data_IF_217924946547
#
_entry.id   IF_217924946547
#
_cell.length_a   1.000
_cell.length_b   1.000
_cell.length_c   1.000
_cell.angle_alpha   90.00
_cell.angle_beta   90.00
_cell.angle_gamma   90.00
#
_symmetry.space_group_name_H-M   'P 1'
#
loop_
_entity.id
_entity.type
_entity.pdbx_description
1 polymer ?
#
# COMPACT_ATOMS: atom_id res chain seq x y z
N UNK A 1 11.89 0.61 23.46
CA UNK A 1 11.12 1.54 23.55
C UNK A 1 9.61 1.51 23.72
N UNK A 2 8.75 2.18 24.34
CA UNK A 2 7.44 1.72 24.04
C UNK A 2 6.79 2.38 23.03
N UNK A 3 5.40 2.09 22.11
CA UNK A 3 5.06 2.36 21.24
C UNK A 3 4.15 3.72 21.71
N UNK A 4 4.47 4.89 20.60
CA UNK A 4 3.90 6.35 21.25
C UNK A 4 2.60 6.52 20.50
N UNK A 5 2.16 7.44 20.54
CA UNK A 5 0.70 7.73 19.50
C UNK A 5 1.12 7.63 18.30
N UNK A 6 2.15 8.17 17.91
CA UNK A 6 2.72 8.48 16.85
C UNK A 6 2.82 6.87 16.01
N UNK A 7 3.45 6.15 16.52
CA UNK A 7 3.20 4.54 16.18
C UNK A 7 1.95 4.12 15.93
N UNK A 8 1.12 4.60 16.99
CA UNK A 8 -0.21 4.26 16.98
C UNK A 8 -1.17 4.55 15.40
N UNK A 9 -0.40 5.80 15.41
CA UNK A 9 -1.30 6.59 14.27
C UNK A 9 -0.94 6.34 13.15
N UNK A 10 0.50 5.38 12.71
CA UNK A 10 0.81 5.16 11.55
C UNK A 10 0.60 4.02 11.30
N UNK A 11 0.23 2.77 12.66
CA UNK A 11 -0.62 1.73 12.55
C UNK A 11 -1.49 1.98 11.73
N UNK A 12 -2.62 2.63 12.07
CA UNK A 12 -3.55 3.08 11.70
C UNK A 12 -3.73 3.11 10.45
N UNK A 13 -3.14 3.74 9.82
CA UNK A 13 -2.94 4.25 8.31
C UNK A 13 -2.34 3.23 7.73
N UNK A 14 -1.75 1.60 7.98
CA UNK A 14 -1.73 1.18 7.53
C UNK A 14 -2.75 0.03 7.61
N UNK A 15 -3.75 -0.10 8.42
CA UNK A 15 -5.09 -0.79 8.11
C UNK A 15 -5.96 0.00 7.24
N UNK A 16 -5.50 1.00 7.17
CA UNK A 16 -6.49 1.86 5.70
C UNK A 16 -5.95 1.79 4.73
N UNK A 17 -4.92 1.20 4.24
CA UNK A 17 -4.46 0.63 3.01
C UNK A 17 -4.57 -0.41 2.51
N UNK A 18 -4.74 -1.27 3.72
CA UNK A 18 -5.19 -2.52 3.60
C UNK A 18 -6.87 -2.81 3.32
N UNK A 19 -7.29 -1.88 3.62
CA UNK A 19 -8.68 -1.79 4.05
C UNK A 19 -8.85 -1.47 2.09
N UNK A 20 -8.24 -0.21 1.41
CA UNK A 20 -7.96 -0.01 0.52
C UNK A 20 -7.73 -0.71 -0.57
N UNK A 21 -6.37 -1.66 -0.46
CA UNK A 21 -6.05 -2.96 -1.21
C UNK A 21 -7.70 -3.61 -1.31
N UNK A 22 -7.99 -4.36 -0.50
CA UNK A 22 -9.14 -4.94 -0.48
C UNK A 22 -10.05 -5.00 -0.98
N UNK A 23 -10.16 -3.38 -1.47
CA UNK A 23 -11.27 -3.19 -2.27
C UNK A 23 -10.94 -3.37 -3.64
N UNK A 24 -10.04 -2.91 -4.04
CA UNK A 24 -9.16 -3.31 -5.26
C UNK A 24 -9.51 -4.39 -5.86
N UNK A 25 -8.69 -5.99 -4.15
CA UNK A 25 -9.11 -6.97 -4.71
C UNK A 25 -10.25 -7.19 -4.99
N UNK A 26 -11.49 -6.95 -4.55
CA UNK A 26 -12.71 -7.12 -4.37
C UNK A 26 -13.33 -6.47 -5.88
N UNK A 27 -12.83 -5.98 -6.89
CA UNK A 27 -13.25 -5.20 -7.90
C UNK A 27 -12.60 -5.95 -9.36
N UNK A 28 -11.47 -7.10 -8.85
CA UNK A 28 -10.60 -7.50 -9.69
C UNK A 28 -11.51 -8.71 -10.99
N UNK A 29 -12.44 -9.25 -10.34
CA UNK A 29 -13.24 -10.50 -11.57
C UNK A 29 -13.67 -9.53 -11.85
N UNK A 30 -14.52 -8.32 -12.31
CA UNK A 30 -15.63 -7.14 -12.90
C UNK A 30 -14.49 -6.79 -13.71
N UNK A 31 -13.01 -6.61 -13.87
CA UNK A 31 -12.08 -6.28 -14.85
C UNK A 31 -11.66 -6.72 -15.80
N UNK A 32 -11.94 -6.51 -17.06
CA UNK A 32 -11.16 -6.79 -18.19
C UNK A 32 -9.65 -6.72 -18.19
N UNK A 33 -9.12 -8.04 -19.85
CA UNK A 33 -7.88 -7.92 -19.28
C UNK A 33 -6.35 -6.53 -19.57
N UNK A 34 -7.27 -5.71 -20.15
CA UNK A 34 -6.75 -4.45 -20.26
C UNK A 34 -6.83 -3.24 -18.97
N UNK A 35 -8.13 -3.59 -18.42
CA UNK A 35 -8.01 -2.85 -17.27
C UNK A 35 -7.28 -3.66 -16.39
N UNK A 36 -6.88 -4.71 -16.20
CA UNK A 36 -6.33 -5.18 -15.17
C UNK A 36 -4.91 -4.81 -15.36
N UNK A 37 -4.21 -4.71 -16.58
CA UNK A 37 -3.23 -4.55 -17.18
C UNK A 37 -2.62 -3.14 -16.82
N UNK A 38 -3.45 -2.31 -16.81
CA UNK A 38 -3.54 -1.01 -16.55
C UNK A 38 -3.47 -0.30 -15.38
N UNK A 39 -3.81 -0.72 -14.72
CA UNK A 39 -3.54 -0.96 -12.96
C UNK A 39 -2.69 -1.36 -12.39
N UNK A 40 -2.33 -2.39 -13.03
CA UNK A 40 -0.80 -3.13 -12.69
C UNK A 40 0.40 -2.21 -12.56
N UNK A 41 -0.10 -1.24 -13.96
CA UNK A 41 1.41 -0.85 -14.34
C UNK A 41 1.43 0.36 -13.93
N UNK A 42 -0.08 1.05 -13.68
CA UNK A 42 -0.29 2.27 -12.68
C UNK A 42 0.27 2.22 -11.19
N UNK A 43 0.23 1.10 -10.29
CA UNK A 43 0.64 0.35 -9.40
C UNK A 43 1.89 0.61 -9.19
N UNK A 44 2.79 0.05 -10.02
CA UNK A 44 4.00 -0.17 -10.02
C UNK A 44 5.01 1.34 -10.32
N UNK A 45 4.05 2.15 -11.40
CA UNK A 45 4.55 3.60 -11.18
C UNK A 45 4.11 4.56 -10.06
N UNK A 46 3.52 4.58 -8.96
CA UNK A 46 2.92 5.32 -7.86
C UNK A 46 4.16 5.28 -7.05
N UNK A 47 4.52 6.08 -6.49
CA UNK A 47 5.40 6.57 -5.70
C UNK A 47 5.14 7.44 -4.47
N UNK A 48 5.81 7.21 -3.48
CA UNK A 48 5.99 6.01 -2.57
C UNK A 48 5.22 5.04 -3.03
N UNK A 49 5.46 3.91 -2.87
CA UNK A 49 4.93 2.45 -2.83
C UNK A 49 5.21 2.58 -1.64
N UNK A 50 4.18 0.89 -1.90
CA UNK A 50 4.31 0.09 -0.05
C UNK A 50 5.55 -0.43 0.17
N UNK A 51 5.99 -1.19 -0.60
CA UNK A 51 7.05 -1.79 -1.16
C UNK A 51 8.42 -1.11 -0.67
N UNK A 52 8.55 0.03 -1.25
CA UNK A 52 10.19 1.41 -1.05
C UNK A 52 9.84 1.68 0.50
N UNK A 53 8.14 1.97 0.82
CA UNK A 53 8.61 2.49 2.21
C UNK A 53 8.93 1.63 3.10
N UNK A 54 8.66 0.11 2.83
CA UNK A 54 8.82 -0.58 3.82
C UNK A 54 10.32 -1.21 3.86
N UNK A 55 10.79 -0.74 2.76
CA UNK A 55 12.24 -1.35 2.88
C UNK A 55 13.38 0.23 3.09
N UNK A 56 12.52 1.12 3.41
CA UNK A 56 12.98 2.50 4.04
C UNK A 56 12.62 2.40 5.58
N UNK A 57 11.78 1.77 6.05
CA UNK A 57 11.63 1.58 7.09
C UNK A 57 13.06 0.90 8.01
N UNK A 58 12.91 -0.40 7.10
CA UNK A 58 13.42 -1.31 7.30
C UNK A 58 14.99 -0.95 7.48
N UNK A 59 15.56 -0.04 6.63
CA UNK A 59 17.12 0.53 6.45
C UNK A 59 17.44 1.40 7.18
N UNK A 60 16.09 1.65 7.65
CA UNK A 60 16.23 3.29 8.77
C UNK A 60 16.00 4.03 8.10
N UNK A 61 15.39 4.09 6.96
CA UNK A 61 14.84 5.89 6.53
C UNK A 61 16.05 6.33 6.03
N UNK A 62 16.95 5.88 5.49
CA UNK A 62 17.80 6.22 4.48
C UNK A 62 18.74 5.76 3.72
#
# INVERSE_FOLDING_TARGET
MAATGELIRLMNYVDDISTTLRRIVATIPMMDDEERKRLSDYMRKVQPNYDSVLQQLEKGGK
#
